data_IF_831710906207
#
_entry.id   IF_831710906207
#
_cell.length_a   1.000
_cell.length_b   1.000
_cell.length_c   1.000
_cell.angle_alpha   90.00
_cell.angle_beta   90.00
_cell.angle_gamma   90.00
#
_symmetry.space_group_name_H-M   'P 1'
#
loop_
_entity.id
_entity.type
_entity.pdbx_description
1 polymer ?
#
# COMPACT_ATOMS: atom_id res chain seq x y z
N UNK A 1 -25.79 55.77 -16.09
CA UNK A 1 -24.83 54.92 -14.87
C UNK A 1 -25.50 53.65 -14.27
N UNK A 2 -26.65 53.40 -14.57
CA UNK A 2 -27.65 51.91 -14.25
C UNK A 2 -27.25 50.38 -14.93
N UNK A 3 -26.81 50.90 -16.31
CA UNK A 3 -26.68 49.66 -17.56
C UNK A 3 -25.31 48.88 -17.52
N UNK A 4 -24.19 49.56 -16.37
CA UNK A 4 -22.94 48.81 -16.22
C UNK A 4 -23.10 47.75 -14.91
N UNK A 5 -23.79 48.33 -14.02
CA UNK A 5 -24.34 47.30 -12.89
C UNK A 5 -25.19 46.13 -12.81
N UNK A 6 -25.72 46.24 -14.36
CA UNK A 6 -26.44 44.65 -14.72
C UNK A 6 -26.10 43.51 -15.07
N UNK A 7 -24.82 44.12 -16.22
CA UNK A 7 -24.03 43.35 -17.01
C UNK A 7 -22.63 42.61 -16.06
N UNK A 8 -22.23 43.32 -14.89
CA UNK A 8 -21.66 42.47 -13.64
C UNK A 8 -21.96 41.70 -12.84
N UNK A 9 -23.51 41.79 -12.72
CA UNK A 9 -23.99 41.15 -11.87
C UNK A 9 -25.06 39.43 -12.14
N UNK A 10 -25.17 39.36 -13.86
CA UNK A 10 -25.30 38.85 -14.83
C UNK A 10 -24.02 37.66 -15.01
N UNK A 11 -22.60 38.36 -15.25
CA UNK A 11 -20.99 37.67 -15.32
C UNK A 11 -20.58 37.45 -14.17
N UNK A 12 -20.91 37.58 -13.11
CA UNK A 12 -20.82 36.97 -11.20
C UNK A 12 -21.74 35.93 -11.23
N UNK A 13 -22.83 35.91 -11.94
CA UNK A 13 -23.85 34.65 -11.89
C UNK A 13 -23.50 33.59 -12.18
N UNK A 14 -23.06 33.86 -13.35
CA UNK A 14 -22.57 32.80 -14.41
C UNK A 14 -21.08 32.39 -14.17
N UNK A 15 -20.30 32.92 -13.28
CA UNK A 15 -19.04 32.62 -12.71
C UNK A 15 -19.00 31.50 -12.02
N UNK A 16 -20.34 31.97 -10.68
CA UNK A 16 -20.36 31.19 -9.43
C UNK A 16 -21.73 30.06 -10.23
N UNK A 17 -22.35 30.10 -10.75
CA UNK A 17 -23.31 28.88 -11.46
C UNK A 17 -22.25 28.02 -12.08
N UNK A 18 -21.34 28.11 -12.99
CA UNK A 18 -20.19 27.30 -13.92
C UNK A 18 -19.50 26.41 -12.70
N UNK A 19 -19.07 27.70 -11.54
CA UNK A 19 -17.72 26.93 -10.69
C UNK A 19 -18.29 25.73 -9.89
N UNK A 20 -19.94 25.99 -9.65
CA UNK A 20 -20.45 25.16 -8.65
C UNK A 20 -20.90 24.19 -9.33
N UNK A 21 -21.26 24.02 -10.46
CA UNK A 21 -21.48 22.48 -11.21
C UNK A 21 -20.32 21.63 -11.48
N UNK A 22 -18.82 22.15 -11.63
CA UNK A 22 -17.76 21.87 -11.53
C UNK A 22 -17.34 21.43 -10.31
N UNK A 23 -17.59 22.16 -9.03
CA UNK A 23 -17.16 21.81 -7.85
C UNK A 23 -17.92 20.73 -7.18
N UNK A 24 -19.20 20.60 -7.62
CA UNK A 24 -20.73 19.79 -7.03
C UNK A 24 -19.56 18.51 -7.61
N UNK A 25 -19.27 18.38 -9.29
CA UNK A 25 -19.24 17.24 -9.54
C UNK A 25 -17.53 17.18 -8.90
N UNK A 26 -16.72 17.10 -8.70
CA UNK A 26 -15.42 17.06 -7.80
C UNK A 26 -15.67 16.43 -6.74
N UNK A 27 -16.26 17.24 -5.64
CA UNK A 27 -16.77 16.95 -3.96
C UNK A 27 -17.71 15.87 -4.43
N UNK A 28 -18.66 15.12 -5.58
CA UNK A 28 -19.30 14.29 -5.88
C UNK A 28 -18.18 12.78 -5.97
N UNK A 29 -17.38 13.32 -6.97
CA UNK A 29 -16.68 11.95 -7.61
C UNK A 29 -15.72 11.61 -6.00
N UNK A 30 -14.88 12.71 -5.31
CA UNK A 30 -14.34 12.47 -3.87
C UNK A 30 -15.43 11.76 -3.15
N UNK A 31 -16.72 12.71 -2.89
CA UNK A 31 -17.49 11.74 -1.78
C UNK A 31 -17.97 10.46 -2.01
N UNK A 32 -17.68 9.47 -3.41
CA UNK A 32 -18.46 8.39 -4.35
C UNK A 32 -16.80 7.76 -4.43
N UNK A 33 -15.98 8.40 -4.10
CA UNK A 33 -14.60 7.61 -3.79
C UNK A 33 -14.34 7.66 -2.32
N UNK A 34 -14.51 8.28 -1.10
CA UNK A 34 -14.92 8.24 -0.08
C UNK A 34 -15.44 6.77 0.61
N UNK A 35 -16.61 6.44 -0.28
CA UNK A 35 -17.52 5.52 0.78
C UNK A 35 -17.65 4.39 -0.15
N UNK A 36 -16.58 4.15 -1.33
CA UNK A 36 -16.10 2.61 -2.23
C UNK A 36 -15.47 1.83 -0.92
N UNK A 37 -15.87 1.17 -0.59
CA UNK A 37 -15.22 -0.31 0.05
C UNK A 37 -13.67 -1.01 -0.76
N UNK A 38 -12.98 -1.40 0.21
CA UNK A 38 -11.63 -1.49 0.08
C UNK A 38 -11.66 -2.31 -1.10
N UNK A 39 -12.19 -3.45 -0.69
CA UNK A 39 -12.70 -4.25 -1.95
C UNK A 39 -12.68 -3.83 -3.41
N UNK A 40 -13.95 -3.14 -3.54
CA UNK A 40 -14.22 -2.67 -4.71
C UNK A 40 -13.22 -1.13 -5.25
N UNK A 41 -12.19 -0.74 -4.63
CA UNK A 41 -11.09 -0.04 -4.92
C UNK A 41 -10.01 -1.17 -5.31
N UNK A 42 -9.97 -2.04 -4.65
CA UNK A 42 -8.51 -3.18 -5.49
C UNK A 42 -9.28 -3.70 -6.33
N UNK A 43 -10.66 -4.04 -6.60
CA UNK A 43 -11.14 -4.53 -8.19
C UNK A 43 -10.74 -3.39 -9.44
N UNK A 44 -10.96 -2.10 -9.25
CA UNK A 44 -10.70 -1.47 -10.07
C UNK A 44 -8.91 -1.13 -10.07
N UNK A 45 -8.33 -1.62 -9.16
CA UNK A 45 -6.51 -1.09 -9.47
C UNK A 45 -6.47 -2.57 -10.26
N UNK A 46 -6.97 -3.73 -9.77
CA UNK A 46 -6.67 -4.92 -10.95
C UNK A 46 -7.55 -4.49 -12.14
N UNK A 47 -8.34 -4.32 -12.30
CA UNK A 47 -8.23 -3.65 -13.86
C UNK A 47 -7.68 -2.44 -14.52
N UNK A 48 -7.19 -1.85 -13.70
CA UNK A 48 -6.14 -0.72 -14.20
C UNK A 48 -5.06 -1.25 -14.77
N UNK A 49 -4.13 -2.25 -13.76
CA UNK A 49 -3.11 -3.35 -13.96
C UNK A 49 -3.24 -3.90 -15.13
N UNK A 50 -4.44 -4.52 -15.45
CA UNK A 50 -4.45 -5.55 -16.82
C UNK A 50 -4.79 -4.55 -17.84
N UNK A 51 -5.36 -3.25 -17.77
CA UNK A 51 -5.18 -2.24 -19.07
C UNK A 51 -4.50 -1.56 -19.48
N UNK A 52 -2.95 -1.69 -18.26
CA UNK A 52 -1.97 -1.05 -18.34
C UNK A 52 -0.84 -1.33 -18.50
N UNK A 53 -0.86 -2.82 -18.25
CA UNK A 53 0.22 -3.71 -18.16
C UNK A 53 1.60 -3.54 -18.68
N UNK A 54 1.68 -3.10 -19.73
CA UNK A 54 2.73 -2.34 -20.70
C UNK A 54 3.85 -1.10 -20.13
N UNK A 55 2.82 -0.59 -19.80
CA UNK A 55 3.09 1.17 -19.70
C UNK A 55 3.75 0.78 -17.56
N UNK A 56 3.58 -0.44 -17.28
CA UNK A 56 3.88 -0.26 -16.13
C UNK A 56 5.03 -0.73 -15.74
N UNK A 57 6.17 -0.83 -16.48
CA UNK A 57 7.98 -0.93 -16.80
C UNK A 57 8.47 -1.91 -15.50
N UNK A 58 7.76 -3.00 -15.70
CA UNK A 58 7.97 -4.37 -14.89
C UNK A 58 9.32 -4.73 -15.05
N UNK A 59 10.31 -4.70 -14.86
CA UNK A 59 11.34 -5.74 -15.35
C UNK A 59 11.07 -7.30 -15.59
N UNK A 60 10.17 -7.28 -14.94
CA UNK A 60 9.80 -9.04 -15.51
C UNK A 60 8.74 -9.20 -16.36
N UNK A 61 8.75 -9.98 -17.44
CA UNK A 61 8.14 -9.90 -18.42
C UNK A 61 6.53 -11.18 -17.87
N UNK A 62 5.27 -9.86 -17.92
CA UNK A 62 4.31 -11.29 -17.39
C UNK A 62 3.93 -11.91 -18.75
N UNK A 63 3.95 -13.51 -18.24
CA UNK A 63 3.67 -14.30 -18.92
C UNK A 63 1.87 -14.09 -18.87
N UNK A 64 1.81 -14.49 -20.34
CA UNK A 64 0.14 -14.94 -20.57
C UNK A 64 -0.41 -16.03 -19.69
N UNK A 65 -1.26 -15.30 -19.38
CA UNK A 65 -2.33 -16.27 -18.28
C UNK A 65 -1.64 -15.52 -16.36
N UNK A 66 -1.39 -14.83 -16.19
CA UNK A 66 -1.00 -14.35 -14.54
C UNK A 66 -1.87 -13.78 -14.43
N UNK A 67 -2.85 -13.19 -14.75
CA UNK A 67 -4.42 -12.74 -14.87
C UNK A 67 -4.93 -13.72 -14.51
N UNK A 68 -5.41 -14.99 -15.37
CA UNK A 68 -6.00 -16.08 -15.44
C UNK A 68 -6.07 -16.74 -13.74
N UNK A 69 -4.56 -17.20 -13.78
CA UNK A 69 -4.44 -17.46 -12.71
C UNK A 69 -4.59 -17.19 -11.12
N UNK A 70 -4.56 -15.69 -11.01
CA UNK A 70 -5.13 -14.91 -10.36
C UNK A 70 -6.77 -14.87 -9.79
N UNK A 71 -7.05 -14.79 -10.72
CA UNK A 71 -8.80 -15.02 -10.74
C UNK A 71 -8.68 -16.13 -9.80
N UNK A 72 -7.87 -17.50 -9.90
CA UNK A 72 -8.56 -18.40 -9.33
C UNK A 72 -8.17 -18.30 -8.12
N UNK A 73 -7.14 -17.44 -7.48
CA UNK A 73 -7.02 -17.81 -6.45
C UNK A 73 -7.80 -17.12 -5.33
N UNK A 74 -8.29 -18.18 -4.11
CA UNK A 74 -9.37 -18.15 -3.47
C UNK A 74 -8.34 -17.70 -2.15
N UNK A 75 -9.70 -17.06 -1.21
CA UNK A 75 -9.14 -15.95 -0.50
C UNK A 75 -8.82 -16.91 0.85
N UNK A 76 -8.32 -16.79 1.71
CA UNK A 76 -7.96 -17.38 2.99
C UNK A 76 -9.65 -17.33 4.00
N UNK A 77 -9.19 -18.89 4.78
CA UNK A 77 -10.29 -19.07 5.21
C UNK A 77 -9.80 -18.61 6.86
N UNK A 78 -11.16 -18.01 7.71
CA UNK A 78 -10.97 -18.59 9.44
C UNK A 78 -10.05 -19.13 10.02
N UNK A 79 -9.99 -20.69 9.54
CA UNK A 79 -8.64 -21.20 9.86
C UNK A 79 -7.15 -20.84 10.06
N UNK A 80 -6.86 -20.71 8.39
CA UNK A 80 -5.42 -19.95 8.20
C UNK A 80 -5.31 -18.90 8.77
N UNK A 81 -6.43 -17.78 9.15
CA UNK A 81 -5.46 -16.27 10.26
C UNK A 81 -5.73 -17.13 11.50
N UNK A 82 -6.52 -18.22 12.01
CA UNK A 82 -6.34 -19.00 13.69
C UNK A 82 -5.03 -19.52 13.47
N UNK A 83 -4.53 -20.53 12.87
CA UNK A 83 -3.63 -20.95 12.26
C UNK A 83 -1.81 -20.27 12.68
N UNK A 84 -2.29 -18.72 11.62
CA UNK A 84 -0.98 -17.84 11.65
C UNK A 84 -0.63 -16.99 12.39
N UNK A 85 -1.85 -17.01 13.13
CA UNK A 85 -1.82 -15.85 14.66
C UNK A 85 -1.49 -16.31 15.62
N UNK A 86 -1.80 -17.49 16.03
CA UNK A 86 -1.48 -18.74 17.01
C UNK A 86 0.18 -19.12 16.69
N UNK A 87 0.89 -18.96 15.55
CA UNK A 87 1.95 -19.34 15.18
C UNK A 87 2.94 -18.55 15.41
N UNK A 88 2.64 -16.83 15.27
CA UNK A 88 3.57 -15.88 15.43
C UNK A 88 3.19 -15.12 16.75
N UNK A 89 1.80 -15.74 17.56
CA UNK A 89 1.64 -14.97 18.70
C UNK A 89 1.49 -13.47 18.21
N UNK A 90 0.77 -13.28 17.03
CA UNK A 90 0.00 -12.00 17.05
C UNK A 90 -1.61 -11.82 16.65
N UNK A 91 -2.31 -10.44 16.78
CA UNK A 91 -3.46 -10.11 16.19
C UNK A 91 -3.51 -9.58 14.77
N UNK A 92 -4.06 -10.19 14.06
CA UNK A 92 -3.75 -9.49 12.55
C UNK A 92 -5.28 -8.50 12.73
N UNK A 93 -4.62 -6.91 11.63
CA UNK A 93 -5.76 -6.20 11.94
C UNK A 93 -6.73 -6.60 11.02
N UNK A 94 -8.03 -6.17 11.46
CA UNK A 94 -9.19 -6.58 10.46
C UNK A 94 -9.05 -6.24 8.58
N UNK A 95 -8.51 -5.11 8.72
CA UNK A 95 -8.60 -4.59 7.19
C UNK A 95 -7.13 -5.66 6.39
N UNK A 96 -6.46 -5.82 6.66
CA UNK A 96 -5.61 -7.12 6.61
C UNK A 96 -6.20 -8.24 6.24
N UNK A 97 -7.02 -8.77 7.50
CA UNK A 97 -8.13 -10.22 7.18
C UNK A 97 -9.05 -9.55 6.16
N UNK A 98 -9.61 -8.99 6.05
CA UNK A 98 -10.67 -8.19 4.72
C UNK A 98 -9.87 -8.54 3.21
N UNK A 99 -8.61 -7.96 3.04
CA UNK A 99 -8.14 -8.29 1.96
C UNK A 99 -7.58 -9.61 1.89
N UNK A 100 -7.25 -10.20 2.72
CA UNK A 100 -6.63 -11.97 2.61
C UNK A 100 -8.23 -13.13 2.49
N UNK A 101 -9.03 -12.52 2.98
CA UNK A 101 -10.48 -12.60 2.75
C UNK A 101 -10.86 -12.73 1.23
N UNK A 102 -10.46 -11.41 0.55
CA UNK A 102 -10.62 -11.84 -0.66
C UNK A 102 -9.57 -12.53 -1.75
N UNK A 103 -8.27 -12.41 -1.42
CA UNK A 103 -7.15 -13.20 -2.21
C UNK A 103 -6.39 -13.52 -1.37
N UNK A 104 -6.08 -14.43 -1.22
CA UNK A 104 -4.59 -15.41 -0.27
C UNK A 104 -3.18 -15.17 -1.10
N UNK A 105 -2.57 -14.23 -1.24
CA UNK A 105 -1.94 -13.61 -2.34
C UNK A 105 -1.71 -14.03 -3.71
N UNK A 106 -1.31 -13.71 -5.02
CA UNK A 106 -1.45 -12.91 -6.30
C UNK A 106 -0.72 -13.56 -7.06
N UNK A 107 0.20 -14.71 -6.39
CA UNK A 107 1.04 -15.74 -7.80
C UNK A 107 2.09 -14.31 -8.58
N UNK A 108 2.19 -14.37 -9.27
CA UNK A 108 2.75 -13.58 -10.18
C UNK A 108 1.89 -12.40 -10.59
N UNK A 109 0.86 -12.22 -10.19
CA UNK A 109 0.18 -11.11 -10.38
C UNK A 109 0.46 -9.96 -9.58
N UNK A 110 0.83 -8.65 -10.17
CA UNK A 110 1.21 -7.37 -9.38
C UNK A 110 0.09 -6.45 -9.48
N UNK A 111 -0.90 -6.76 -8.00
CA UNK A 111 -1.88 -6.35 -7.19
C UNK A 111 -1.79 -4.69 -7.17
N UNK A 112 -0.65 -4.40 -6.58
CA UNK A 112 -0.38 -2.88 -5.85
C UNK A 112 0.51 -2.43 -6.33
N UNK A 113 0.52 -1.75 -7.60
CA UNK A 113 1.30 -0.74 -7.92
C UNK A 113 1.30 0.33 -7.05
N UNK A 114 2.43 0.81 -6.56
CA UNK A 114 2.63 1.89 -5.62
C UNK A 114 3.75 3.12 -6.21
N UNK A 115 3.99 3.92 -5.74
CA UNK A 115 5.08 4.82 -5.53
C UNK A 115 5.81 5.61 -4.37
N UNK A 116 6.66 4.59 -3.87
CA UNK A 116 6.95 5.05 -2.52
C UNK A 116 8.66 5.30 -2.71
N UNK A 117 9.02 6.75 -2.18
CA UNK A 117 10.08 7.42 -1.99
C UNK A 117 10.21 8.38 -3.35
N UNK A 118 9.96 8.32 -4.44
CA UNK A 118 9.63 9.24 -5.95
C UNK A 118 9.86 7.51 -6.74
N UNK A 119 10.10 6.50 -6.12
CA UNK A 119 10.08 4.91 -6.80
C UNK A 119 9.22 4.43 -7.26
N UNK A 120 8.74 4.48 -8.44
CA UNK A 120 7.57 3.13 -8.87
C UNK A 120 7.64 1.64 -8.39
N UNK A 121 6.93 1.27 -7.89
CA UNK A 121 7.16 -0.21 -7.79
C UNK A 121 5.63 -1.07 -8.29
N UNK A 122 5.80 -2.02 -8.25
CA UNK A 122 4.67 -3.12 -8.83
C UNK A 122 4.56 -4.34 -7.87
N UNK A 123 3.95 -4.23 -6.51
CA UNK A 123 4.10 -5.27 -5.66
C UNK A 123 2.85 -6.63 -6.24
N UNK A 124 3.19 -7.71 -5.97
CA UNK A 124 2.48 -8.59 -5.94
C UNK A 124 1.83 -9.17 -4.59
N UNK A 125 1.05 -9.43 -4.28
CA UNK A 125 0.69 -10.29 -2.64
C UNK A 125 1.29 -11.21 -2.55
N UNK A 126 1.74 -11.64 -1.10
CA UNK A 126 2.01 -12.88 -0.50
C UNK A 126 1.08 -13.24 -0.34
N UNK A 127 1.16 -14.76 -0.45
CA UNK A 127 0.38 -15.75 0.46
C UNK A 127 0.58 -15.91 2.11
N UNK A 128 -0.56 -16.21 2.96
CA UNK A 128 0.06 -16.12 4.27
C UNK A 128 1.03 -17.65 4.16
N UNK A 129 1.11 -18.22 3.17
CA UNK A 129 2.22 -19.41 3.27
C UNK A 129 3.49 -18.97 3.41
N UNK A 130 3.60 -17.53 2.07
CA UNK A 130 4.83 -17.54 1.74
C UNK A 130 5.35 -16.42 2.54
N UNK A 131 4.56 -15.56 3.68
CA UNK A 131 4.96 -14.76 4.30
C UNK A 131 5.40 -15.77 5.36
N UNK A 132 4.87 -16.80 6.10
CA UNK A 132 5.40 -17.83 7.14
C UNK A 132 6.83 -18.15 6.73
N UNK A 133 7.08 -18.47 4.98
CA UNK A 133 8.40 -18.84 4.87
C UNK A 133 9.16 -17.95 4.53
N UNK A 134 8.89 -16.64 4.33
CA UNK A 134 9.64 -15.17 4.51
C UNK A 134 9.99 -14.90 5.90
N UNK A 135 9.27 -15.27 6.39
CA UNK A 135 9.77 -15.02 8.44
C UNK A 135 10.49 -15.77 8.88
N UNK A 136 10.36 -17.23 8.29
CA UNK A 136 11.59 -18.33 8.82
C UNK A 136 13.26 -18.00 8.07
N UNK A 137 13.19 -17.50 6.98
CA UNK A 137 14.51 -17.16 6.36
C UNK A 137 15.06 -15.92 6.73
N UNK A 138 13.49 -14.56 6.70
CA UNK A 138 14.48 -12.96 6.53
C UNK A 138 14.47 -12.60 7.88
N UNK A 139 12.97 -12.38 8.59
CA UNK A 139 12.76 -11.38 9.52
C UNK A 139 12.14 -12.29 11.11
N UNK A 140 13.12 -13.34 11.21
CA UNK A 140 12.66 -13.79 12.56
C UNK A 140 13.51 -13.31 13.94
N UNK A 141 13.94 -12.18 13.26
CA UNK A 141 15.04 -12.14 14.72
C UNK A 141 14.63 -10.23 14.37
N UNK A 142 15.15 -9.92 15.79
CA UNK A 142 15.42 -7.86 16.07
C UNK A 142 16.79 -8.00 16.15
N UNK A 143 16.88 -6.75 15.16
CA UNK A 143 18.52 -6.24 14.63
C UNK A 143 18.32 -4.71 14.49
N UNK A 144 19.37 -3.84 15.44
CA UNK A 144 19.00 -2.81 15.40
C UNK A 144 20.05 -1.97 14.29
N UNK A 145 19.78 -1.23 13.52
CA UNK A 145 20.43 -0.34 12.55
C UNK A 145 21.92 -0.09 12.66
N UNK A 146 22.24 0.55 14.46
CA UNK A 146 23.58 0.41 15.16
C UNK A 146 24.24 -0.57 15.32
N UNK A 147 23.60 -1.84 15.49
CA UNK A 147 24.27 -3.03 15.17
C UNK A 147 25.33 -3.21 14.03
N UNK A 148 25.21 -2.32 13.14
CA UNK A 148 25.77 -2.48 11.78
C UNK A 148 26.46 -1.29 11.39
N UNK A 149 27.87 -0.91 12.00
CA UNK A 149 27.90 0.23 11.97
C UNK A 149 29.07 0.12 10.58
N UNK A 150 29.33 -0.77 10.12
CA UNK A 150 30.18 -1.29 8.94
C UNK A 150 29.00 -0.28 7.79
N UNK A 151 27.90 -0.34 7.82
CA UNK A 151 26.85 -0.19 6.76
C UNK A 151 26.23 1.00 7.03
N UNK A 152 25.85 1.61 8.43
CA UNK A 152 24.93 2.72 8.56
C UNK A 152 25.91 3.09 9.54
N UNK A 153 26.36 4.32 9.08
CA UNK A 153 26.85 5.51 10.44
C UNK A 153 25.77 6.12 10.94
N UNK A 154 25.86 7.00 12.23
CA UNK A 154 25.41 7.88 12.69
C UNK A 154 24.32 8.49 12.39
N UNK A 155 24.90 9.10 11.41
CA UNK A 155 24.30 10.43 10.08
C UNK A 155 23.37 9.08 9.64
N UNK A 156 23.63 8.23 8.88
CA UNK A 156 22.51 7.79 8.11
C UNK A 156 21.36 7.24 9.24
N UNK A 157 21.61 6.60 10.26
CA UNK A 157 20.63 6.22 10.93
C UNK A 157 19.98 7.59 11.47
N UNK A 158 20.18 8.44 11.59
CA UNK A 158 19.50 9.74 11.97
C UNK A 158 18.79 10.57 10.47
N UNK A 159 19.32 10.32 9.34
CA UNK A 159 18.16 10.49 8.61
C UNK A 159 17.40 9.71 7.91
N UNK A 160 17.66 8.38 8.31
CA UNK A 160 16.28 7.41 8.21
C UNK A 160 15.55 8.07 9.67
N UNK A 161 15.70 8.51 10.55
CA UNK A 161 15.19 8.26 11.54
C UNK A 161 13.15 8.99 11.74
N UNK A 162 12.07 7.94 11.15
CA UNK A 162 11.18 8.32 11.32
C UNK A 162 10.59 8.15 12.75
N UNK A 163 9.67 8.92 13.38
CA UNK A 163 9.43 8.71 14.84
C UNK A 163 8.38 7.35 14.30
N UNK A 164 8.22 7.17 13.51
CA UNK A 164 6.48 5.83 13.59
C UNK A 164 7.52 5.26 13.39
N UNK A 165 8.17 4.83 13.16
CA UNK A 165 9.15 3.16 12.74
C UNK A 165 10.45 3.22 14.12
N UNK A 166 10.84 2.15 14.51
CA UNK A 166 11.49 1.96 15.37
C UNK A 166 12.96 1.67 14.41
N UNK A 167 14.23 2.13 15.04
CA UNK A 167 15.06 1.78 14.18
C UNK A 167 16.12 0.67 14.10
N UNK A 168 15.02 -0.28 13.46
CA UNK A 168 15.33 -1.84 13.41
C UNK A 168 15.85 -1.75 12.04
N UNK A 169 17.05 -2.93 11.40
CA UNK A 169 17.03 -3.17 10.17
C UNK A 169 15.99 -4.32 9.90
N UNK A 170 15.83 -5.08 11.09
CA UNK A 170 15.06 -6.07 11.27
C UNK A 170 13.52 -6.31 12.15
N UNK A 171 12.99 -6.46 12.39
CA UNK A 171 11.74 -6.49 13.28
C UNK A 171 11.11 -7.86 13.45
N UNK A 172 11.14 -8.74 14.19
CA UNK A 172 10.09 -10.05 14.97
C UNK A 172 8.93 -9.67 14.27
N UNK A 173 8.14 -8.18 14.67
CA UNK A 173 6.82 -7.76 14.44
C UNK A 173 6.53 -7.30 13.09
N UNK A 174 7.57 -6.90 12.45
CA UNK A 174 7.17 -6.90 10.56
C UNK A 174 7.13 -8.11 9.65
N UNK A 175 5.83 -7.88 9.35
CA UNK A 175 5.03 -8.82 8.51
C UNK A 175 5.64 -8.61 6.91
N UNK A 176 6.34 -9.22 5.88
CA UNK A 176 6.36 -9.06 4.70
C UNK A 176 5.04 -9.19 4.07
N UNK A 177 3.85 -8.51 3.14
CA UNK A 177 2.86 -9.00 2.88
C UNK A 177 2.91 -8.79 1.32
N UNK A 178 3.34 -8.44 0.78
CA UNK A 178 3.96 -7.62 -0.79
C UNK A 178 5.51 -7.63 -1.07
N UNK A 179 5.73 -8.19 -2.06
CA UNK A 179 7.11 -8.26 -2.69
C UNK A 179 7.39 -7.68 -4.42
N UNK A 180 8.04 -6.77 -4.94
CA UNK A 180 8.79 -6.53 -5.50
C UNK A 180 10.26 -7.10 -6.05
N UNK A 181 10.62 -7.35 -6.95
CA UNK A 181 11.82 -7.88 -7.15
C UNK A 181 12.85 -8.87 -6.49
N UNK A 182 12.11 -9.82 -5.59
CA UNK A 182 12.24 -10.84 -4.66
C UNK A 182 13.67 -9.19 -3.00
N UNK A 183 13.65 -7.96 -3.44
CA UNK A 183 14.26 -6.74 -2.91
C UNK A 183 13.34 -6.14 -2.00
N UNK A 184 12.20 -5.69 -2.88
CA UNK A 184 11.23 -4.70 -1.80
C UNK A 184 10.06 -5.29 -1.61
N UNK A 185 10.27 -5.11 0.22
CA UNK A 185 8.62 -5.75 0.77
C UNK A 185 7.91 -4.38 1.50
N UNK A 186 6.58 -4.71 0.87
CA UNK A 186 5.50 -3.76 1.46
C UNK A 186 5.45 -4.87 3.36
N UNK A 187 5.63 -3.86 3.94
CA UNK A 187 5.66 -4.81 5.49
C UNK A 187 4.72 -4.34 6.53
N UNK A 188 3.77 -5.63 7.09
CA UNK A 188 2.50 -4.89 8.45
C UNK A 188 3.44 -4.59 9.20
N UNK A 189 3.34 -3.41 10.06
CA UNK A 189 4.25 -2.99 11.33
C UNK A 189 3.38 -3.14 12.58
N UNK A 190 3.29 -4.53 13.49
CA UNK A 190 2.84 -4.65 14.83
C UNK A 190 4.00 -4.32 15.99
N UNK A 191 4.65 -3.57 15.37
CA UNK A 191 5.55 -3.28 16.78
C UNK A 191 5.67 -1.93 16.22
N UNK A 192 5.30 -0.50 15.85
CA UNK A 192 5.91 0.79 15.93
C UNK A 192 6.28 1.29 16.80
N UNK A 193 6.73 2.41 16.30
CA UNK A 193 7.61 3.65 17.54
C UNK A 193 6.70 4.53 17.73
N UNK A 194 6.34 5.15 18.53
CA UNK A 194 5.97 6.07 19.67
C UNK A 194 4.77 7.29 18.96
N UNK A 195 5.36 7.45 17.39
CA UNK A 195 4.40 8.26 16.54
C UNK A 195 3.39 7.63 15.78
N UNK A 196 3.58 6.15 15.63
CA UNK A 196 2.90 5.18 14.93
C UNK A 196 2.41 4.63 15.30
N UNK A 197 1.38 3.63 14.31
CA UNK A 197 0.26 2.69 14.73
C UNK A 197 0.49 1.21 14.45
N UNK A 198 0.39 0.32 14.99
CA UNK A 198 0.03 -1.11 14.90
C UNK A 198 -0.75 -1.14 14.10
N UNK A 199 -0.02 -2.23 12.70
CA UNK A 199 -1.18 -2.07 11.79
C UNK A 199 -0.70 -1.54 10.61
N UNK A 200 0.01 -0.44 10.64
CA UNK A 200 0.78 0.77 10.20
C UNK A 200 1.67 -0.19 8.84
N UNK A 201 1.71 0.40 7.58
CA UNK A 201 2.43 0.05 6.21
C UNK A 201 3.81 0.75 6.31
N UNK A 202 4.89 -0.05 6.13
CA UNK A 202 6.21 0.06 6.04
C UNK A 202 6.37 -0.19 4.56
N UNK A 203 8.17 0.33 4.16
CA UNK A 203 8.45 -0.48 3.22
C UNK A 203 9.65 -1.19 3.57
N UNK A 204 10.25 -2.45 2.90
CA UNK A 204 11.49 -2.10 2.85
C UNK A 204 12.24 -2.33 1.73
N UNK A 205 13.30 -1.70 1.73
CA UNK A 205 13.72 -1.14 0.20
C UNK A 205 15.04 -2.15 0.25
N UNK A 206 15.86 -2.65 -0.32
CA UNK A 206 16.89 -3.39 -0.67
C UNK A 206 18.20 -2.50 -1.54
N UNK A 207 19.63 -2.24 -0.94
CA UNK A 207 20.47 -1.35 -1.88
C UNK A 207 20.00 0.07 -2.46
N UNK A 208 20.19 1.11 -1.60
CA UNK A 208 20.58 1.19 -0.13
C UNK A 208 19.43 0.20 1.15
N UNK A 209 19.47 -0.52 1.72
CA UNK A 209 18.85 -0.93 3.06
C UNK A 209 17.95 0.54 3.51
N UNK A 210 16.75 0.47 3.76
CA UNK A 210 16.06 1.56 4.36
C UNK A 210 15.02 0.94 4.40
N UNK A 211 14.11 1.67 5.36
CA UNK A 211 12.94 1.47 6.15
C UNK A 211 11.97 3.02 5.98
N UNK A 212 11.10 3.07 4.81
CA UNK A 212 10.01 4.12 4.57
C UNK A 212 8.71 4.09 5.15
N UNK A 213 8.19 4.65 5.78
CA UNK A 213 6.93 4.53 6.15
C UNK A 213 5.97 4.71 4.90
N UNK A 214 5.09 4.20 4.67
CA UNK A 214 3.91 3.94 3.29
C UNK A 214 2.18 4.66 3.45
N UNK A 215 1.98 3.94 4.95
CA UNK A 215 0.22 3.89 5.20
C UNK A 215 0.28 3.45 6.16
N UNK A 216 -0.79 4.30 6.83
CA UNK A 216 -1.14 3.77 8.66
C UNK A 216 -1.74 2.71 8.74
N UNK A 217 -2.81 2.06 7.35
CA UNK A 217 -2.84 0.79 7.57
C UNK A 217 -3.36 -0.16 5.60
N UNK A 218 -3.78 -1.13 6.23
CA UNK A 218 -4.18 -1.47 4.73
C UNK A 218 -5.25 -0.65 3.97
N UNK A 219 -6.08 -0.27 4.64
CA UNK A 219 -7.45 0.17 3.81
C UNK A 219 -7.10 1.53 3.10
N UNK A 220 -5.82 2.46 4.43
CA UNK A 220 -4.96 3.58 3.75
C UNK A 220 -4.54 3.55 2.38
N UNK A 221 -3.41 2.43 2.81
CA UNK A 221 -2.97 1.58 1.41
C UNK A 221 -3.43 1.64 0.46
N UNK A 222 -4.35 0.79 0.13
CA UNK A 222 -5.35 0.56 -1.19
C UNK A 222 -5.96 2.13 -1.73
N UNK A 223 -6.64 2.87 -0.69
CA UNK A 223 -6.67 4.26 -1.15
C UNK A 223 -5.93 5.07 -1.37
N UNK A 224 -4.69 5.43 -1.15
CA UNK A 224 -3.89 5.58 -1.95
C UNK A 224 -3.53 5.44 -3.29
N UNK A 225 -3.46 3.95 -3.22
CA UNK A 225 -3.24 3.37 -4.66
C UNK A 225 -4.02 3.65 -5.69
N UNK A 226 -5.10 3.58 -5.25
CA UNK A 226 -6.67 3.88 -6.01
C UNK A 226 -6.76 5.28 -6.49
N UNK A 227 -6.33 6.16 -5.64
CA UNK A 227 -6.49 7.52 -5.90
C UNK A 227 -5.57 8.26 -7.13
N UNK A 228 -4.39 7.42 -7.22
CA UNK A 228 -3.37 7.65 -8.16
C UNK A 228 -3.75 7.19 -9.42
N UNK A 229 -4.49 6.32 -9.59
CA UNK A 229 -4.91 5.57 -10.83
C UNK A 229 -6.33 6.01 -11.35
N UNK A 230 -7.03 7.05 -10.42
CA UNK A 230 -8.29 7.70 -10.75
C UNK A 230 -8.10 8.92 -11.30
#
# INVERSE_FOLDING_TARGET
MEKKTGEIFEALVILFTGNRKIFNRKNKKIMEMTVMKMIDKIKEIEKYVCNNFEELDLDDPVEEGYFEKYENISGACQDDFAFFEKKFDIVLPDDFKELYKYKNGSGFFFVLPSVIDEREMAFRLMSLQEIENSKKNFQNRDALLSEFPEYFTVQDIEKMNDSRIKPYLFNRRWFPFAEYCDSCYLMLDLDPDKDGKKGQIICYIHDPDEVVYVAFNITDLISKIFEKIS
#
